data_IF_683400838138
#
_entry.id   IF_683400838138
#
_cell.length_a   1.000
_cell.length_b   1.000
_cell.length_c   1.000
_cell.angle_alpha   90.00
_cell.angle_beta   90.00
_cell.angle_gamma   90.00
#
_symmetry.space_group_name_H-M   'P 1'
#
loop_
_entity.id
_entity.type
_entity.pdbx_description
1 polymer ?
#
# COMPACT_ATOMS: atom_id res chain seq x y z
N UNK A 1 42.65 3.49 -35.78
CA UNK A 1 43.92 3.28 -35.32
C UNK A 1 43.93 2.71 -33.96
N UNK A 2 44.43 1.69 -33.00
CA UNK A 2 44.24 0.90 -32.18
C UNK A 2 45.11 1.39 -30.73
N UNK A 3 44.42 0.82 -29.53
CA UNK A 3 45.55 1.28 -28.86
C UNK A 3 45.22 0.06 -27.77
N UNK A 4 46.55 -0.41 -27.31
CA UNK A 4 47.30 -1.33 -26.61
C UNK A 4 46.90 -0.76 -24.77
N UNK A 5 46.46 -1.24 -24.21
CA UNK A 5 46.59 -0.57 -23.48
C UNK A 5 46.89 -1.85 -22.24
N UNK A 6 48.24 -1.54 -21.40
CA UNK A 6 48.37 -2.41 -20.73
C UNK A 6 47.50 -2.03 -19.05
N UNK A 7 47.08 -3.53 -18.56
CA UNK A 7 46.82 -3.49 -17.47
C UNK A 7 47.46 -4.09 -15.87
N UNK A 8 47.20 -3.08 -14.93
CA UNK A 8 47.44 -3.48 -13.53
C UNK A 8 46.98 -4.30 -12.73
N UNK A 9 47.45 -4.77 -12.38
CA UNK A 9 47.08 -6.30 -11.35
C UNK A 9 45.94 -5.75 -10.47
N UNK A 10 45.53 -4.45 -9.86
CA UNK A 10 44.47 -4.04 -9.09
C UNK A 10 43.23 -4.16 -9.75
N UNK A 11 43.09 -3.81 -10.69
CA UNK A 11 41.56 -4.02 -11.49
C UNK A 11 41.54 -5.69 -11.89
N UNK A 12 42.67 -6.63 -11.77
CA UNK A 12 42.52 -7.72 -11.59
C UNK A 12 41.89 -8.71 -10.39
N UNK A 13 42.64 -7.96 -9.48
CA UNK A 13 42.56 -8.81 -8.42
C UNK A 13 41.21 -8.15 -7.80
N UNK A 14 40.44 -7.28 -7.81
CA UNK A 14 39.42 -6.76 -7.50
C UNK A 14 38.12 -6.89 -8.67
N UNK A 15 38.72 -8.02 -9.75
CA UNK A 15 37.14 -8.82 -10.45
C UNK A 15 36.73 -7.92 -11.25
N UNK A 16 37.11 -6.90 -11.67
CA UNK A 16 36.71 -5.52 -12.39
C UNK A 16 37.48 -5.60 -14.12
N UNK A 17 38.32 -6.37 -14.29
CA UNK A 17 38.60 -7.14 -15.45
C UNK A 17 39.01 -8.46 -15.47
N UNK A 18 38.75 -8.75 -16.45
CA UNK A 18 39.51 -10.24 -16.46
C UNK A 18 40.71 -10.33 -17.07
N UNK A 19 41.52 -11.09 -16.10
CA UNK A 19 42.47 -11.82 -16.20
C UNK A 19 43.90 -12.04 -17.19
N UNK A 20 43.64 -10.40 -18.04
CA UNK A 20 44.66 -10.40 -18.97
C UNK A 20 45.88 -8.90 -18.99
N UNK A 21 46.88 -8.93 -19.66
CA UNK A 21 47.66 -8.22 -19.30
C UNK A 21 47.75 -7.05 -20.15
N UNK A 22 46.80 -7.37 -21.51
CA UNK A 22 46.65 -6.42 -22.41
C UNK A 22 45.60 -6.01 -23.33
N UNK A 23 45.13 -5.27 -22.69
CA UNK A 23 43.79 -4.87 -23.52
C UNK A 23 43.79 -4.40 -25.30
N UNK A 24 43.28 -4.81 -26.35
CA UNK A 24 43.45 -4.09 -27.50
C UNK A 24 41.98 -3.67 -28.06
N UNK A 25 42.11 -2.37 -28.39
CA UNK A 25 40.55 -1.57 -28.78
C UNK A 25 40.80 -0.48 -29.95
N UNK A 26 39.90 -0.38 -30.53
CA UNK A 26 39.74 0.84 -31.49
C UNK A 26 39.49 1.77 -30.24
N UNK A 27 40.43 2.88 -30.88
CA UNK A 27 41.12 4.28 -29.55
C UNK A 27 39.65 4.93 -29.52
N UNK A 28 38.58 4.87 -30.61
CA UNK A 28 37.10 5.63 -30.16
C UNK A 28 36.27 4.83 -29.30
N UNK A 29 36.69 3.45 -28.87
CA UNK A 29 35.97 2.66 -27.67
C UNK A 29 36.72 2.72 -26.38
N UNK A 30 37.82 3.53 -26.22
CA UNK A 30 38.35 3.85 -25.09
C UNK A 30 37.67 4.05 -23.85
N UNK A 31 37.19 5.78 -24.77
CA UNK A 31 36.20 6.00 -23.57
C UNK A 31 35.03 5.38 -22.82
N UNK A 32 34.85 4.81 -24.07
CA UNK A 32 33.42 4.04 -23.21
C UNK A 32 33.79 2.95 -22.39
N UNK A 33 34.74 1.88 -22.68
CA UNK A 33 35.60 1.20 -21.57
C UNK A 33 35.81 1.88 -20.58
N UNK A 34 36.30 2.52 -20.23
CA UNK A 34 37.27 3.60 -19.38
C UNK A 34 36.03 3.68 -18.26
N UNK A 35 34.86 4.04 -18.96
CA UNK A 35 33.44 4.75 -18.07
C UNK A 35 32.85 3.50 -17.48
N UNK A 36 32.75 2.52 -18.38
CA UNK A 36 32.34 1.34 -17.93
C UNK A 36 32.78 0.89 -16.92
N UNK A 37 34.66 0.50 -16.79
CA UNK A 37 35.74 -0.18 -15.72
C UNK A 37 35.14 0.79 -14.57
N UNK A 38 34.83 2.90 -14.57
CA UNK A 38 34.38 3.36 -13.37
C UNK A 38 33.26 3.03 -13.00
N UNK A 39 32.13 2.50 -13.76
CA UNK A 39 31.09 2.40 -13.34
C UNK A 39 30.97 0.85 -12.29
N UNK A 40 31.59 -0.34 -13.24
CA UNK A 40 31.81 -1.37 -12.35
C UNK A 40 32.34 -0.85 -11.02
N UNK A 41 33.53 -0.52 -10.94
CA UNK A 41 34.24 -0.37 -9.54
C UNK A 41 33.41 1.18 -8.47
N UNK A 42 32.28 1.80 -9.30
CA UNK A 42 31.61 2.87 -8.33
C UNK A 42 30.61 1.26 -7.81
N UNK A 43 30.13 0.78 -8.47
CA UNK A 43 29.26 -0.69 -8.15
C UNK A 43 29.70 -1.50 -6.89
N UNK A 44 30.75 -1.81 -6.80
CA UNK A 44 31.59 -2.51 -5.71
C UNK A 44 32.25 -1.40 -4.68
N UNK A 45 32.14 -0.22 -4.56
CA UNK A 45 32.25 0.45 -3.72
C UNK A 45 33.37 1.55 -3.49
N UNK A 46 33.98 1.70 -4.85
CA UNK A 46 35.12 2.48 -5.10
C UNK A 46 34.18 3.88 -5.93
N UNK A 47 33.37 4.72 -4.97
CA UNK A 47 33.27 5.97 -5.36
C UNK A 47 33.99 6.65 -5.77
N UNK A 48 35.01 7.17 -5.67
CA UNK A 48 36.30 8.23 -5.62
C UNK A 48 37.32 7.43 -5.96
N UNK A 49 37.09 6.32 -7.22
CA UNK A 49 38.45 5.46 -8.33
C UNK A 49 38.65 6.61 -9.28
N UNK A 50 39.71 6.85 -9.65
CA UNK A 50 40.17 7.15 -11.05
C UNK A 50 40.82 6.34 -11.72
N UNK A 51 40.47 6.80 -13.23
CA UNK A 51 41.01 5.79 -14.45
C UNK A 51 41.73 7.26 -15.09
N UNK A 52 42.92 6.57 -15.32
CA UNK A 52 43.85 7.46 -16.22
C UNK A 52 44.91 6.20 -17.41
N UNK A 53 44.59 6.77 -18.55
CA UNK A 53 45.93 6.22 -18.93
C UNK A 53 47.23 6.97 -19.54
N UNK A 54 48.13 6.53 -19.18
CA UNK A 54 49.44 7.09 -18.64
C UNK A 54 50.39 6.58 -19.74
N UNK A 55 51.68 7.00 -19.74
CA UNK A 55 52.93 6.39 -20.54
C UNK A 55 52.13 6.48 -21.86
N UNK A 56 51.80 7.26 -22.50
CA UNK A 56 50.95 7.52 -23.92
C UNK A 56 51.99 7.04 -25.61
N UNK A 57 52.43 6.63 -25.73
CA UNK A 57 53.09 5.94 -26.94
C UNK A 57 52.74 5.92 -28.41
N UNK A 58 53.44 6.79 -29.28
CA UNK A 58 52.64 6.50 -30.68
C UNK A 58 53.75 5.76 -31.16
N UNK A 59 53.22 4.22 -31.64
CA UNK A 59 53.87 3.51 -32.78
C UNK A 59 53.77 3.42 -34.17
N UNK A 60 53.71 4.03 -35.02
CA UNK A 60 53.49 3.90 -36.24
C UNK A 60 51.66 4.02 -36.56
N UNK A 61 50.85 2.63 -36.47
CA UNK A 61 49.87 2.98 -36.58
C UNK A 61 48.77 2.50 -35.56
N UNK A 62 49.25 2.56 -34.10
CA UNK A 62 48.64 2.23 -32.72
C UNK A 62 49.13 3.16 -32.06
N UNK A 63 48.47 3.46 -30.78
CA UNK A 63 48.93 3.65 -29.36
C UNK A 63 49.13 2.81 -28.46
N UNK A 64 50.07 3.23 -27.67
CA UNK A 64 50.33 2.08 -26.05
C UNK A 64 50.21 3.22 -25.07
N UNK A 65 49.48 2.83 -24.26
CA UNK A 65 49.13 3.13 -22.91
C UNK A 65 49.12 2.37 -22.01
N UNK A 66 49.64 2.64 -20.79
CA UNK A 66 49.16 1.81 -19.31
C UNK A 66 47.58 2.54 -18.69
N UNK A 67 47.12 1.56 -18.11
CA UNK A 67 45.95 2.08 -17.89
C UNK A 67 46.35 2.24 -15.98
N UNK A 68 46.08 3.17 -15.69
CA UNK A 68 46.83 3.57 -13.82
C UNK A 68 44.79 3.53 -13.22
N UNK A 69 44.81 3.04 -12.49
CA UNK A 69 43.77 3.08 -11.21
C UNK A 69 44.25 3.14 -9.79
N UNK A 70 43.71 4.68 -9.59
CA UNK A 70 44.25 4.61 -8.36
C UNK A 70 42.53 4.40 -7.62
N UNK A 71 43.31 3.70 -6.58
CA UNK A 71 42.10 3.12 -5.64
C UNK A 71 42.13 4.00 -4.31
N UNK A 72 40.70 4.29 -4.33
CA UNK A 72 40.97 4.73 -2.63
C UNK A 72 39.96 3.71 -1.97
N UNK A 73 40.05 3.95 -0.46
CA UNK A 73 39.24 3.26 0.06
C UNK A 73 37.43 2.79 -0.20
N UNK A 74 37.28 1.46 -0.08
CA UNK A 74 36.06 0.56 0.00
C UNK A 74 35.04 1.87 0.63
N UNK A 75 33.90 2.46 0.06
CA UNK A 75 33.63 3.05 0.96
C UNK A 75 31.98 2.79 1.52
N UNK A 76 31.83 3.06 2.40
CA UNK A 76 30.22 2.18 3.24
C UNK A 76 29.47 3.94 3.80
N UNK A 77 28.22 3.26 3.42
CA UNK A 77 27.04 4.37 4.42
C UNK A 77 27.44 4.50 6.02
N UNK A 78 28.24 5.33 6.55
CA UNK A 78 28.44 5.07 7.65
C UNK A 78 26.97 6.06 8.25
N UNK A 79 26.55 7.24 7.99
CA UNK A 79 25.33 7.62 8.58
C UNK A 79 24.55 8.20 7.38
N UNK A 80 23.26 8.25 8.15
CA UNK A 80 22.16 8.86 7.07
C UNK A 80 21.79 10.33 8.29
N UNK A 81 21.65 11.73 7.33
CA UNK A 81 21.46 12.72 8.25
C UNK A 81 20.25 12.98 7.46
N UNK A 82 18.99 13.30 8.15
CA UNK A 82 18.10 13.93 7.94
C UNK A 82 17.52 15.67 8.59
N UNK A 83 17.83 16.33 7.41
CA UNK A 83 17.65 17.79 7.76
C UNK A 83 15.80 18.42 7.34
N UNK A 84 15.51 19.25 7.75
CA UNK A 84 14.40 19.82 7.34
C UNK A 84 12.85 19.80 8.04
N UNK A 85 13.54 18.62 9.17
CA UNK A 85 11.67 17.93 9.53
C UNK A 85 12.57 17.82 11.14
N UNK A 86 12.61 18.76 12.18
CA UNK A 86 13.04 18.55 13.30
C UNK A 86 12.25 17.27 14.31
N UNK A 87 10.68 17.06 13.76
CA UNK A 87 10.10 15.90 14.30
C UNK A 87 9.81 14.80 13.81
N UNK A 88 11.07 14.80 12.47
CA UNK A 88 11.28 13.31 12.16
C UNK A 88 10.69 12.04 12.83
N UNK A 89 10.04 10.58 13.05
CA UNK A 89 9.64 9.82 13.99
C UNK A 89 10.89 9.18 14.27
N UNK A 90 11.56 9.38 15.51
CA UNK A 90 12.81 8.51 16.01
C UNK A 90 12.81 6.76 15.49
N UNK A 91 11.97 6.54 15.55
CA UNK A 91 11.40 5.23 15.19
C UNK A 91 12.11 4.12 13.40
N UNK A 92 11.38 5.51 13.21
CA UNK A 92 11.35 5.81 11.10
C UNK A 92 12.98 5.74 11.07
N UNK A 93 13.46 6.79 11.57
CA UNK A 93 14.80 7.60 11.71
C UNK A 93 15.70 6.22 11.94
N UNK A 94 15.79 5.74 13.18
CA UNK A 94 16.71 4.60 13.69
C UNK A 94 16.39 3.36 12.60
N UNK A 95 15.28 2.88 12.25
CA UNK A 95 15.23 2.14 11.07
C UNK A 95 15.98 2.06 9.83
N UNK A 96 15.62 3.39 9.49
CA UNK A 96 16.71 3.89 8.01
C UNK A 96 17.81 4.04 8.03
N UNK A 97 18.50 4.48 9.24
CA UNK A 97 19.91 4.41 9.58
C UNK A 97 20.39 2.40 9.70
N UNK A 98 19.39 1.79 10.38
CA UNK A 98 19.72 0.67 10.67
C UNK A 98 19.93 -0.06 9.25
N UNK A 99 18.84 -0.17 8.36
CA UNK A 99 18.95 -0.64 7.07
C UNK A 99 20.39 -0.51 6.04
N UNK A 100 20.93 1.07 6.51
CA UNK A 100 21.90 1.09 5.39
C UNK A 100 23.20 1.54 5.94
N UNK A 101 23.20 1.52 7.42
CA UNK A 101 24.73 1.80 7.99
C UNK A 101 25.62 0.36 7.42
N UNK A 102 26.96 0.68 7.35
CA UNK A 102 27.43 -0.52 7.01
C UNK A 102 27.57 -1.04 5.42
N UNK A 103 26.42 -0.61 4.97
CA UNK A 103 26.22 -1.02 3.34
C UNK A 103 27.37 -0.08 2.50
N UNK A 104 27.81 -1.13 1.49
CA UNK A 104 28.19 -0.36 0.12
C UNK A 104 27.77 0.78 -0.58
N UNK A 105 28.49 2.09 0.00
CA UNK A 105 27.70 3.43 -0.75
C UNK A 105 28.30 3.04 -2.14
N UNK A 106 27.00 3.42 -3.11
CA UNK A 106 27.15 3.52 -4.50
C UNK A 106 25.60 4.32 -4.61
N UNK A 107 25.93 4.52 -6.13
CA UNK A 107 25.08 5.51 -6.71
C UNK A 107 23.39 4.81 -6.50
N UNK A 108 23.65 3.32 -6.56
CA UNK A 108 22.19 2.70 -6.60
C UNK A 108 21.64 2.49 -4.90
N UNK A 109 22.66 2.47 -3.96
CA UNK A 109 22.72 2.22 -2.60
C UNK A 109 21.73 3.59 -2.51
N UNK A 110 22.83 4.77 -3.45
CA UNK A 110 21.82 6.29 -2.96
C UNK A 110 20.40 6.64 -3.30
N UNK A 111 20.17 5.98 -4.59
CA UNK A 111 19.22 5.77 -5.24
C UNK A 111 17.94 5.13 -4.19
N UNK A 112 18.43 3.79 -3.00
CA UNK A 112 17.60 3.09 -2.53
C UNK A 112 17.01 3.97 -1.76
N UNK A 113 18.29 5.15 -1.20
CA UNK A 113 17.96 5.39 0.14
C UNK A 113 16.94 6.43 -0.42
N UNK A 114 16.60 7.74 -1.38
CA UNK A 114 16.15 8.18 -2.02
C UNK A 114 14.81 7.47 -2.05
N UNK A 115 14.90 6.57 -2.40
CA UNK A 115 13.50 5.93 -2.82
C UNK A 115 12.81 5.23 -1.54
N UNK A 116 13.51 5.15 -0.63
CA UNK A 116 12.70 4.53 0.62
C UNK A 116 12.45 5.83 1.51
N UNK A 117 12.88 7.25 1.63
CA UNK A 117 12.01 8.27 2.34
C UNK A 117 10.95 8.90 1.22
N UNK A 118 11.03 8.31 -0.04
CA UNK A 118 9.28 8.29 -0.72
C UNK A 118 8.42 7.51 -0.62
N UNK A 119 8.71 6.33 0.12
CA UNK A 119 7.49 5.57 1.03
C UNK A 119 6.96 6.18 2.00
N UNK A 120 7.41 7.06 2.60
CA UNK A 120 6.88 7.75 3.48
C UNK A 120 5.89 8.78 2.85
N UNK A 121 4.51 8.56 4.07
CA UNK A 121 3.30 9.50 3.06
C UNK A 121 3.61 10.98 4.28
N UNK A 122 4.39 11.26 5.36
CA UNK A 122 4.06 12.11 5.93
C UNK A 122 5.50 13.34 5.72
N UNK A 123 6.22 13.30 4.67
CA UNK A 123 7.09 13.53 4.10
C UNK A 123 7.15 13.81 2.64
N UNK A 124 7.67 14.67 1.98
CA UNK A 124 8.22 15.10 1.00
C UNK A 124 9.64 15.30 1.10
N UNK A 125 10.49 15.00 -0.14
CA UNK A 125 11.79 15.45 -0.11
C UNK A 125 12.10 16.52 -0.87
N UNK A 126 12.22 17.49 -0.57
CA UNK A 126 12.94 18.98 -1.25
C UNK A 126 14.51 19.12 -2.16
N UNK A 127 15.06 17.79 -2.42
CA UNK A 127 15.98 17.86 -3.23
C UNK A 127 16.38 15.94 -3.09
N UNK A 128 17.10 15.91 -4.20
CA UNK A 128 17.92 14.70 -3.98
C UNK A 128 18.97 14.57 -2.60
N UNK A 129 19.59 13.24 -2.31
CA UNK A 129 20.36 13.67 -1.38
C UNK A 129 21.66 13.73 -1.84
N UNK A 130 22.39 14.51 -0.91
CA UNK A 130 23.18 14.86 -0.81
C UNK A 130 24.92 14.23 -0.34
N UNK A 131 25.97 13.92 -0.63
CA UNK A 131 26.67 13.11 -0.26
C UNK A 131 27.93 14.20 0.46
N UNK A 132 28.41 13.64 1.78
CA UNK A 132 29.84 14.22 2.10
C UNK A 132 30.75 12.88 2.34
N UNK A 133 31.93 13.26 1.52
CA UNK A 133 32.52 12.23 1.77
C UNK A 133 33.68 12.78 2.38
N UNK A 134 34.36 12.14 3.71
CA UNK A 134 35.47 12.63 4.28
C UNK A 134 36.74 11.80 4.75
N UNK A 135 37.66 11.97 5.27
CA UNK A 135 38.67 10.56 4.93
C UNK A 135 38.47 9.27 5.13
N UNK A 136 37.50 9.05 6.28
CA UNK A 136 37.14 7.98 6.84
C UNK A 136 35.64 7.87 6.96
N UNK A 137 34.96 9.01 6.14
CA UNK A 137 33.45 8.21 6.24
C UNK A 137 32.90 8.80 5.49
N UNK A 138 31.72 8.07 5.03
CA UNK A 138 30.81 8.78 3.69
C UNK A 138 29.05 8.98 4.74
N UNK A 139 28.94 10.08 4.89
CA UNK A 139 27.16 10.71 5.03
C UNK A 139 26.51 11.13 3.81
N UNK A 140 25.39 10.14 3.89
CA UNK A 140 24.33 11.44 3.02
C UNK A 140 23.21 11.99 4.13
N UNK A 141 23.44 13.33 3.25
CA UNK A 141 22.51 13.97 4.00
C UNK A 141 20.86 14.02 2.70
N UNK A 142 20.04 14.04 3.57
CA UNK A 142 18.35 13.74 3.09
C UNK A 142 17.57 14.96 3.48
N UNK A 143 16.97 15.40 2.50
CA UNK A 143 15.89 16.80 2.89
C UNK A 143 14.91 16.81 2.57
N UNK A 144 13.84 16.52 3.86
CA UNK A 144 12.45 16.54 3.50
C UNK A 144 11.84 17.60 4.49
N UNK A 145 10.32 17.90 4.20
CA UNK A 145 9.80 18.69 4.77
C UNK A 145 8.30 18.05 5.19
N UNK A 146 8.16 18.28 6.26
CA UNK A 146 6.23 17.84 6.31
C UNK A 146 5.31 17.97 5.25
N UNK A 147 4.69 16.54 4.90
CA UNK A 147 3.86 16.57 3.74
C UNK A 147 2.72 16.47 4.61
N UNK A 148 1.71 16.65 4.00
CA UNK A 148 0.08 17.18 4.59
C UNK A 148 -0.58 15.63 3.97
N UNK A 149 -0.64 14.40 5.06
CA UNK A 149 -0.99 13.31 4.54
C UNK A 149 -2.09 12.44 5.03
N UNK A 150 -2.84 13.60 5.85
CA UNK A 150 -4.47 13.62 6.56
C UNK A 150 -5.22 13.73 5.63
N UNK A 151 -6.05 12.36 5.52
CA UNK A 151 -7.68 12.77 4.80
C UNK A 151 -8.57 12.76 5.45
N UNK A 152 -9.40 13.46 5.53
CA UNK A 152 -11.28 13.70 5.99
C UNK A 152 -12.09 13.32 4.60
N UNK A 153 -12.97 12.69 4.31
CA UNK A 153 -14.38 12.80 3.42
C UNK A 153 -15.21 12.40 4.78
N UNK A 154 -16.47 13.15 4.33
CA UNK A 154 -17.61 13.02 4.79
C UNK A 154 -18.77 14.15 5.14
N UNK A 155 -20.05 13.50 5.27
CA UNK A 155 -21.47 14.57 5.62
C UNK A 155 -21.94 13.38 6.96
N UNK A 156 -22.58 14.61 7.53
CA UNK A 156 -23.54 14.20 8.59
C UNK A 156 -24.93 14.93 8.10
N UNK A 157 -26.14 14.21 7.98
CA UNK A 157 -27.28 14.82 7.94
C UNK A 157 -27.86 14.39 8.97
N UNK A 158 -28.94 15.36 9.38
CA UNK A 158 -30.11 15.38 10.75
C UNK A 158 -31.38 15.62 9.73
N UNK A 159 -32.36 14.72 10.61
CA UNK A 159 -33.87 14.62 9.99
C UNK A 159 -34.54 13.83 11.17
N UNK A 160 -36.02 13.78 10.90
CA UNK A 160 -37.06 12.98 12.30
C UNK A 160 -37.02 12.02 11.43
N UNK A 161 -37.75 10.62 12.18
CA UNK A 161 -38.31 9.26 11.84
C UNK A 161 -39.83 10.20 11.71
N UNK A 162 -40.61 8.83 12.09
CA UNK A 162 -41.73 9.06 11.56
C UNK A 162 -42.78 8.99 12.80
N UNK A 163 -42.10 8.74 14.09
CA UNK A 163 -42.04 8.90 15.56
C UNK A 163 -41.36 10.00 16.12
N UNK A 164 -40.80 10.68 15.45
CA UNK A 164 -39.88 11.89 15.92
C UNK A 164 -38.86 12.38 16.62
N UNK A 165 -38.02 11.01 16.54
CA UNK A 165 -36.77 10.98 16.79
C UNK A 165 -36.35 11.48 16.06
N UNK A 166 -35.22 11.59 16.32
CA UNK A 166 -33.62 12.38 15.89
C UNK A 166 -33.24 10.73 15.24
N UNK A 167 -33.14 11.20 13.74
CA UNK A 167 -32.05 10.52 13.06
C UNK A 167 -30.77 10.96 12.51
N UNK A 168 -29.84 10.39 12.97
CA UNK A 168 -28.44 10.60 12.15
C UNK A 168 -28.03 10.10 11.09
N UNK A 169 -27.73 10.25 9.34
CA UNK A 169 -27.17 9.77 8.53
C UNK A 169 -25.98 10.52 7.99
N UNK A 170 -25.11 9.80 7.26
CA UNK A 170 -24.30 10.43 6.69
C UNK A 170 -22.84 9.43 7.14
N UNK A 171 -22.01 9.54 6.62
CA UNK A 171 -20.43 8.91 6.96
C UNK A 171 -19.13 10.10 7.25
N UNK A 172 -18.29 9.23 7.72
CA UNK A 172 -16.80 10.52 7.88
C UNK A 172 -16.06 9.16 7.79
N UNK A 173 -15.21 9.41 6.99
CA UNK A 173 -13.87 8.71 6.82
C UNK A 173 -12.15 9.49 6.94
N UNK A 174 -11.91 9.10 8.18
CA UNK A 174 -10.76 9.81 8.94
C UNK A 174 -9.73 8.86 8.42
N UNK A 175 -8.31 9.63 8.08
CA UNK A 175 -6.55 9.34 7.84
C UNK A 175 -6.40 9.91 8.71
N UNK A 176 -5.54 9.74 9.97
CA UNK A 176 -4.25 10.78 10.44
C UNK A 176 -3.30 9.40 10.43
N UNK A 177 -2.21 10.61 9.80
CA UNK A 177 -0.78 9.66 9.50
C UNK A 177 0.60 10.73 10.28
N UNK A 178 1.12 10.19 11.26
CA UNK A 178 2.17 11.34 12.09
C UNK A 178 2.12 12.21 12.74
N UNK A 179 0.84 12.47 13.04
CA UNK A 179 0.12 13.56 14.05
C UNK A 179 0.78 13.65 15.55
N UNK A 180 0.91 13.15 15.90
CA UNK A 180 1.52 12.63 17.09
C UNK A 180 2.87 12.79 17.07
N UNK A 181 3.65 12.76 15.68
CA UNK A 181 5.23 12.62 15.39
C UNK A 181 6.01 11.06 15.44
N UNK A 182 5.31 10.12 15.96
CA UNK A 182 5.42 8.84 16.27
C UNK A 182 5.67 7.69 14.85
N UNK A 183 5.09 8.09 13.67
CA UNK A 183 5.23 7.66 12.55
C UNK A 183 3.43 6.55 12.73
N UNK A 184 2.73 6.97 13.51
CA UNK A 184 1.53 6.03 13.29
C UNK A 184 0.02 6.34 12.54
N UNK A 185 -0.34 5.67 12.18
CA UNK A 185 -1.76 5.95 11.65
C UNK A 185 -2.69 5.41 12.12
N UNK A 186 -3.45 6.27 12.19
CA UNK A 186 -5.49 6.48 12.68
C UNK A 186 -6.37 6.34 11.60
N UNK A 187 -6.78 5.26 11.48
CA UNK A 187 -8.16 5.12 10.75
C UNK A 187 -9.92 5.19 11.32
N UNK A 188 -10.69 5.71 10.83
CA UNK A 188 -11.42 5.81 11.20
C UNK A 188 -12.92 6.11 10.58
N UNK A 189 -13.94 5.07 10.42
CA UNK A 189 -14.96 5.08 9.32
C UNK A 189 -16.16 4.98 10.11
N UNK A 190 -16.94 5.95 10.04
CA UNK A 190 -18.21 5.68 10.43
C UNK A 190 -19.14 5.85 9.15
N UNK A 191 -20.61 4.98 9.13
CA UNK A 191 -21.48 5.37 8.50
C UNK A 191 -22.85 5.32 9.36
N UNK A 192 -23.87 5.93 8.84
CA UNK A 192 -25.14 5.39 9.32
C UNK A 192 -26.30 5.69 8.30
N UNK A 193 -26.94 5.46 7.68
CA UNK A 193 -28.16 5.41 6.54
C UNK A 193 -29.39 5.66 7.34
N UNK A 194 -29.61 6.23 8.44
CA UNK A 194 -30.35 6.79 9.36
C UNK A 194 -31.39 5.74 9.91
N UNK A 195 -31.77 4.76 8.94
CA UNK A 195 -32.54 4.10 9.35
C UNK A 195 -32.44 2.27 9.60
N UNK A 196 -31.42 1.63 9.10
CA UNK A 196 -31.11 0.47 9.07
C UNK A 196 -30.08 -0.27 9.24
N UNK A 197 -28.62 0.53 8.91
CA UNK A 197 -27.20 -0.13 9.12
C UNK A 197 -26.99 1.09 9.76
N UNK A 198 -25.71 0.47 10.80
CA UNK A 198 -24.45 1.20 10.99
C UNK A 198 -23.11 0.73 10.83
N UNK A 199 -22.08 1.64 10.29
CA UNK A 199 -20.96 0.60 10.56
C UNK A 199 -20.23 1.85 11.33
N UNK A 200 -19.00 1.05 12.36
CA UNK A 200 -17.87 2.01 12.60
C UNK A 200 -16.84 1.40 12.88
N UNK A 201 -15.56 1.67 12.49
CA UNK A 201 -14.91 0.87 12.15
C UNK A 201 -13.40 2.09 12.78
N UNK A 202 -12.62 1.41 13.60
CA UNK A 202 -11.33 2.10 14.21
C UNK A 202 -9.93 1.49 13.98
N UNK A 203 -8.95 1.78 13.95
CA UNK A 203 -7.42 1.21 14.31
C UNK A 203 -6.78 2.03 13.96
N UNK A 204 -5.46 2.18 15.13
CA UNK A 204 -4.42 2.59 15.11
C UNK A 204 -3.54 1.98 15.17
N UNK A 205 -2.40 1.98 14.53
CA UNK A 205 -1.31 1.00 14.23
C UNK A 205 0.17 2.08 14.36
N UNK A 206 1.03 1.34 15.08
CA UNK A 206 2.07 2.51 15.55
C UNK A 206 3.39 1.25 15.62
N UNK A 207 3.51 2.11 14.17
CA UNK A 207 5.33 1.20 13.79
C UNK A 207 6.42 1.54 14.48
N UNK A 208 7.56 0.58 14.16
CA UNK A 208 8.94 0.67 14.87
C UNK A 208 9.24 1.18 16.33
N UNK A 209 7.96 0.38 16.98
CA UNK A 209 7.97 0.52 18.69
C UNK A 209 9.38 -0.16 19.28
N UNK A 210 9.54 0.43 20.64
CA UNK A 210 10.96 0.58 20.95
C UNK A 210 12.26 0.30 20.16
N UNK A 211 12.10 1.37 19.19
CA UNK A 211 12.80 1.82 17.64
C UNK A 211 13.51 0.46 17.22
N UNK A 212 12.50 -0.94 17.21
CA UNK A 212 12.86 -2.23 16.61
C UNK A 212 11.61 -1.96 15.40
N UNK A 213 12.54 -3.20 14.10
CA UNK A 213 11.21 -3.20 13.23
C UNK A 213 9.99 -3.96 13.83
N UNK A 214 9.66 -3.82 15.05
CA UNK A 214 8.23 -4.10 15.37
C UNK A 214 7.08 -3.23 15.24
N UNK A 215 5.94 -3.69 15.38
CA UNK A 215 5.33 -2.56 15.54
C UNK A 215 3.68 -3.59 16.07
N UNK A 216 2.67 -2.56 15.96
CA UNK A 216 1.32 -2.79 17.20
C UNK A 216 0.18 -2.65 16.61
N UNK A 217 -0.59 -2.58 16.26
CA UNK A 217 -2.03 -2.60 15.37
C UNK A 217 -3.25 -3.13 16.06
N UNK A 218 -4.07 -1.80 16.69
CA UNK A 218 -5.24 -2.26 17.22
C UNK A 218 -6.14 -2.11 16.68
N UNK A 219 -7.77 -2.90 16.61
CA UNK A 219 -8.59 -2.27 15.71
C UNK A 219 -9.97 -2.97 16.63
N UNK A 220 -11.05 -2.02 16.16
CA UNK A 220 -11.89 -1.98 16.21
C UNK A 220 -13.60 -2.03 15.34
N UNK A 221 -14.19 -3.20 15.44
CA UNK A 221 -15.16 -2.48 14.14
C UNK A 221 -16.79 -3.26 14.58
N UNK A 222 -17.68 -2.31 14.66
CA UNK A 222 -18.86 -2.32 14.59
C UNK A 222 -19.74 -2.16 13.47
N UNK A 223 -20.38 -3.49 13.74
CA UNK A 223 -21.53 -3.64 12.89
C UNK A 223 -23.29 -3.55 13.07
N UNK A 224 -23.95 -2.89 13.01
CA UNK A 224 -25.25 -2.35 13.44
C UNK A 224 -26.33 -2.67 12.40
N UNK A 225 -26.78 -3.95 12.12
CA UNK A 225 -28.26 -4.40 11.17
C UNK A 225 -29.70 -3.90 11.94
N UNK A 226 -29.68 -2.35 12.00
CA UNK A 226 -31.05 -1.82 12.38
C UNK A 226 -31.30 -2.80 13.78
N UNK A 227 -32.38 -2.91 13.74
CA UNK A 227 -32.65 -3.59 15.20
C UNK A 227 -32.30 -5.48 15.77
N UNK A 228 -32.28 -5.51 14.53
CA UNK A 228 -32.40 -7.41 14.22
C UNK A 228 -30.74 -7.67 14.99
N UNK A 229 -29.30 -6.89 14.84
CA UNK A 229 -28.41 -7.61 15.42
C UNK A 229 -27.11 -6.51 15.58
N UNK A 230 -25.97 -6.98 16.61
CA UNK A 230 -24.58 -6.08 16.33
C UNK A 230 -23.81 -6.82 16.69
N UNK A 231 -22.74 -6.64 15.87
CA UNK A 231 -21.33 -7.27 15.78
C UNK A 231 -20.92 -6.49 16.23
N UNK A 232 -19.50 -6.64 17.24
CA UNK A 232 -18.77 -5.80 17.68
C UNK A 232 -16.96 -7.06 17.96
N UNK A 233 -16.37 -6.50 16.37
CA UNK A 233 -15.08 -7.41 16.42
C UNK A 233 -13.79 -6.24 17.23
N UNK A 234 -13.34 -7.00 17.63
CA UNK A 234 -11.95 -6.49 18.25
C UNK A 234 -10.39 -6.98 17.77
N UNK A 235 -9.47 -6.36 17.58
CA UNK A 235 -8.39 -7.18 17.23
C UNK A 235 -6.88 -6.43 17.95
N UNK A 236 -5.81 -7.04 17.85
CA UNK A 236 -4.65 -6.78 18.72
C UNK A 236 -3.60 -7.74 17.50
N UNK A 237 -2.61 -7.13 16.84
CA UNK A 237 -1.87 -7.28 16.30
C UNK A 237 -0.40 -6.75 16.24
N UNK A 238 0.68 -7.48 16.67
CA UNK A 238 2.11 -7.80 16.48
C UNK A 238 2.73 -7.70 14.96
N UNK A 239 2.89 -6.74 14.44
CA UNK A 239 3.78 -6.57 13.45
C UNK A 239 4.69 -6.83 13.37
N UNK A 240 5.77 -7.50 12.19
CA UNK A 240 7.29 -7.20 11.90
C UNK A 240 7.26 -6.47 10.68
N UNK A 241 8.18 -5.48 10.53
CA UNK A 241 8.34 -4.37 9.31
C UNK A 241 9.59 -4.69 8.77
N UNK A 242 9.54 -5.76 6.94
CA UNK A 242 10.82 -5.85 6.68
C UNK A 242 11.09 -4.94 6.16
N UNK A 243 10.24 -3.75 5.28
CA UNK A 243 10.71 -2.55 4.87
C UNK A 243 9.59 -1.39 4.85
N UNK A 244 9.57 -0.60 4.96
CA UNK A 244 8.73 0.30 4.99
C UNK A 244 7.08 0.34 4.39
N UNK A 245 7.10 -0.68 3.19
CA UNK A 245 5.57 -0.67 2.60
C UNK A 245 5.40 -2.76 2.95
N UNK A 246 6.15 -3.11 3.22
CA UNK A 246 5.76 -4.67 3.50
C UNK A 246 5.91 -5.08 4.70
N UNK A 247 5.18 -5.51 5.59
CA UNK A 247 4.71 -5.76 6.39
C UNK A 247 4.00 -7.41 6.86
N UNK A 248 4.30 -7.95 7.87
CA UNK A 248 3.33 -8.95 8.28
C UNK A 248 2.75 -9.11 9.89
N UNK A 249 2.05 -9.63 10.34
CA UNK A 249 1.40 -9.45 11.91
C UNK A 249 1.04 -10.65 12.27
N UNK A 250 1.17 -11.41 13.30
CA UNK A 250 0.07 -12.14 13.92
C UNK A 250 -0.50 -11.60 15.37
N UNK A 251 -1.68 -11.86 15.32
CA UNK A 251 -2.74 -11.54 16.05
C UNK A 251 -3.75 -12.13 16.30
N UNK A 252 -4.65 -11.67 17.53
CA UNK A 252 -5.79 -12.14 18.01
C UNK A 252 -7.02 -11.29 17.67
N UNK A 253 -7.97 -11.73 17.28
CA UNK A 253 -9.24 -11.51 16.94
C UNK A 253 -10.45 -11.89 17.26
N UNK A 254 -11.22 -11.39 18.63
CA UNK A 254 -12.53 -11.43 18.46
C UNK A 254 -13.58 -10.71 18.17
N UNK A 255 -14.73 -11.31 18.25
CA UNK A 255 -16.19 -11.01 17.70
C UNK A 255 -17.25 -11.47 18.82
N UNK A 256 -17.71 -10.91 19.15
CA UNK A 256 -19.14 -10.56 20.28
C UNK A 256 -20.28 -10.14 18.55
N UNK A 257 -21.30 -11.48 19.00
CA UNK A 257 -22.69 -10.72 18.00
C UNK A 257 -23.34 -10.85 18.81
N UNK A 258 -24.81 -10.09 18.87
CA UNK A 258 -25.95 -10.11 19.90
C UNK A 258 -26.95 -10.12 18.92
N UNK A 259 -28.02 -11.11 19.43
CA UNK A 259 -29.44 -10.89 18.21
C UNK A 259 -30.02 -9.18 19.16
N UNK A 260 -30.68 -8.49 18.71
CA UNK A 260 -31.39 -7.67 19.14
C UNK A 260 -33.08 -8.12 19.37
N UNK A 261 -33.37 -8.79 18.51
CA UNK A 261 -35.10 -8.62 18.34
C UNK A 261 -35.44 -9.73 19.07
N UNK A 262 -34.23 -10.65 19.11
CA UNK A 262 -34.98 -12.16 19.74
C UNK A 262 -36.23 -13.04 19.65
N UNK A 263 -36.52 -13.02 18.40
CA UNK A 263 -37.31 -13.50 17.51
C UNK A 263 -37.08 -15.42 17.80
N UNK A 264 -38.21 -15.98 17.94
CA UNK A 264 -37.96 -17.37 18.29
C UNK A 264 -38.05 -17.89 16.33
N UNK A 265 -37.19 -18.80 16.43
CA UNK A 265 -36.94 -19.29 14.89
C UNK A 265 -36.40 -18.22 13.51
N UNK A 266 -35.46 -17.35 14.52
CA UNK A 266 -34.44 -16.65 13.13
C UNK A 266 -33.48 -17.65 12.84
N UNK A 267 -32.76 -16.88 12.18
CA UNK A 267 -31.31 -17.52 11.42
C UNK A 267 -30.33 -16.62 12.18
N UNK A 268 -30.79 -15.44 13.38
CA UNK A 268 -29.46 -14.71 13.81
C UNK A 268 -29.44 -15.69 15.00
N UNK A 269 -28.43 -15.46 15.95
CA UNK A 269 -28.46 -15.98 17.09
C UNK A 269 -27.21 -15.84 17.68
N UNK A 270 -27.13 -15.10 19.01
CA UNK A 270 -25.61 -14.72 19.58
C UNK A 270 -24.48 -15.63 19.51
N UNK A 271 -23.81 -14.88 19.47
CA UNK A 271 -22.12 -16.28 19.15
C UNK A 271 -21.15 -15.38 19.85
N UNK A 272 -20.23 -15.94 20.13
CA UNK A 272 -18.84 -14.96 20.71
C UNK A 272 -17.95 -16.48 19.46
N UNK A 273 -16.74 -15.50 18.83
CA UNK A 273 -15.59 -16.32 18.09
C UNK A 273 -14.55 -15.10 18.82
N UNK A 274 -13.31 -16.10 18.07
CA UNK A 274 -12.07 -15.95 18.60
C UNK A 274 -11.26 -16.86 17.30
N UNK A 275 -10.04 -16.00 16.59
CA UNK A 275 -9.53 -16.44 15.82
C UNK A 275 -7.25 -16.05 15.97
N UNK A 276 -7.26 -17.17 16.42
CA UNK A 276 -5.38 -16.47 15.53
C UNK A 276 -5.50 -16.41 14.13
N UNK A 277 -5.07 -15.06 14.00
CA UNK A 277 -4.60 -14.28 12.66
C UNK A 277 -3.53 -14.32 11.95
N UNK A 278 -2.89 -14.50 11.04
CA UNK A 278 -2.01 -13.68 10.48
C UNK A 278 -2.43 -13.14 9.31
N UNK A 279 -1.54 -11.86 8.85
CA UNK A 279 -1.91 -10.50 8.28
C UNK A 279 -0.43 -10.69 7.33
N UNK A 280 -0.68 -10.28 5.92
CA UNK A 280 0.20 -9.92 5.09
C UNK A 280 -0.21 -8.29 4.37
N UNK A 281 0.64 -7.43 4.60
CA UNK A 281 0.22 -6.17 3.91
C UNK A 281 1.47 -5.52 2.87
N UNK A 282 1.23 -5.03 1.98
CA UNK A 282 1.84 -4.64 1.10
C UNK A 282 1.29 -3.29 0.51
N UNK A 283 2.08 -1.95 0.66
CA UNK A 283 1.37 -1.01 -0.17
C UNK A 283 2.54 -0.19 -0.87
N UNK A 284 2.25 -0.06 -2.09
CA UNK A 284 3.45 0.86 -2.85
C UNK A 284 2.31 2.01 -3.47
N UNK A 285 3.10 3.12 -2.80
CA UNK A 285 2.94 4.73 -3.41
C UNK A 285 3.46 5.28 -4.98
N UNK A 286 2.76 6.17 -5.36
CA UNK A 286 3.39 6.89 -6.20
C UNK A 286 3.43 7.93 -6.12
N UNK A 287 3.52 8.95 -5.69
CA UNK A 287 3.80 10.34 -4.74
C UNK A 287 3.30 11.44 -6.19
N UNK A 288 3.93 11.35 -7.17
CA UNK A 288 3.73 12.20 -8.15
C UNK A 288 2.45 11.74 -8.81
N UNK A 289 1.18 10.46 -8.67
CA UNK A 289 -0.19 11.02 -8.95
C UNK A 289 -0.87 11.60 -7.86
N UNK A 290 -1.73 12.56 -8.09
CA UNK A 290 -2.72 13.02 -7.18
C UNK A 290 -3.49 12.50 -7.19
N UNK A 291 -4.52 11.91 -8.67
CA UNK A 291 -5.68 11.36 -8.85
C UNK A 291 -5.47 9.91 -7.44
N UNK A 292 -4.58 9.15 -7.85
CA UNK A 292 -4.24 7.60 -7.75
C UNK A 292 -3.28 7.42 -7.11
N UNK A 293 -2.70 7.69 -5.72
CA UNK A 293 -0.89 7.84 -5.28
C UNK A 293 -0.99 6.33 -4.51
N UNK A 294 -1.62 5.52 -4.33
CA UNK A 294 -2.10 4.07 -4.29
C UNK A 294 -1.88 3.43 -5.01
N UNK A 295 -0.70 3.14 -5.65
CA UNK A 295 -0.31 2.44 -6.99
C UNK A 295 -0.61 0.80 -6.85
N UNK A 296 -0.43 0.42 -5.39
CA UNK A 296 -0.64 -0.88 -5.34
C UNK A 296 -0.65 -1.45 -3.97
N UNK A 297 -1.64 -2.07 -3.70
CA UNK A 297 -2.29 -2.62 -1.78
C UNK A 297 -2.61 -4.23 -2.44
N UNK A 298 -2.08 -4.96 -1.23
CA UNK A 298 -2.07 -6.01 -1.08
C UNK A 298 -2.35 -6.03 0.57
N UNK A 299 -3.46 -6.97 0.95
CA UNK A 299 -3.62 -7.20 1.97
C UNK A 299 -4.63 -8.74 2.36
N UNK A 300 -3.84 -9.25 2.74
CA UNK A 300 -4.22 -10.71 2.76
C UNK A 300 -4.47 -10.90 4.38
N UNK A 301 -5.07 -11.59 5.01
CA UNK A 301 -5.53 -12.01 6.08
C UNK A 301 -6.10 -13.32 6.43
N UNK A 302 -5.61 -14.17 7.49
CA UNK A 302 -6.18 -15.24 7.44
C UNK A 302 -6.28 -15.85 8.98
N UNK A 303 -7.16 -16.73 9.25
CA UNK A 303 -7.37 -17.11 10.83
C UNK A 303 -7.67 -18.41 10.96
N UNK A 304 -7.73 -19.03 12.25
CA UNK A 304 -7.67 -20.22 12.76
C UNK A 304 -8.74 -19.77 14.07
N UNK A 305 -9.63 -20.65 14.37
CA UNK A 305 -10.07 -20.25 15.66
C UNK A 305 -11.80 -21.15 15.88
N UNK A 306 -12.50 -20.41 16.81
CA UNK A 306 -13.68 -21.53 17.07
C UNK A 306 -14.34 -20.00 17.17
N UNK A 307 -16.10 -20.43 16.91
CA UNK A 307 -17.60 -19.82 17.18
C UNK A 307 -18.13 -20.89 18.26
N UNK A 308 -18.58 -19.86 19.27
CA UNK A 308 -19.27 -20.75 20.06
C UNK A 308 -20.79 -19.61 19.88
N UNK A 309 -22.39 -20.36 20.30
CA UNK A 309 -23.29 -20.01 20.21
C UNK A 309 -24.40 -20.87 21.39
N UNK A 310 -24.92 -20.06 21.09
CA UNK A 310 -26.17 -21.65 22.19
C UNK A 310 -26.16 -22.65 21.88
N UNK A 311 -26.56 -23.01 20.35
CA UNK A 311 -26.86 -23.77 19.66
C UNK A 311 -25.52 -24.89 19.52
N UNK A 312 -24.19 -24.68 19.65
CA UNK A 312 -22.97 -24.87 18.53
C UNK A 312 -21.48 -24.26 19.14
N UNK A 313 -20.55 -25.11 19.07
CA UNK A 313 -19.37 -24.81 18.99
C UNK A 313 -18.50 -25.60 17.77
N UNK A 314 -18.14 -24.73 17.02
CA UNK A 314 -17.45 -25.12 15.55
C UNK A 314 -15.99 -24.38 15.52
N UNK A 315 -15.32 -25.56 15.21
CA UNK A 315 -13.70 -24.91 14.39
C UNK A 315 -14.07 -24.24 12.96
N UNK A 316 -12.99 -22.95 13.10
CA UNK A 316 -13.87 -22.24 12.04
C UNK A 316 -12.70 -21.71 11.52
N UNK A 317 -12.15 -21.64 9.81
CA UNK A 317 -10.91 -21.25 9.50
C UNK A 317 -11.99 -19.74 8.29
N UNK A 318 -10.88 -18.80 8.35
CA UNK A 318 -11.25 -17.68 7.33
C UNK A 318 -9.99 -17.10 6.83
N UNK A 319 -10.03 -16.81 5.25
CA UNK A 319 -9.35 -15.88 4.92
C UNK A 319 -10.27 -14.09 3.99
N UNK A 320 -9.55 -14.02 4.58
CA UNK A 320 -9.83 -12.67 3.56
C UNK A 320 -8.89 -11.70 2.66
N UNK A 321 -9.12 -11.81 1.49
CA UNK A 321 -7.74 -11.24 0.36
C UNK A 321 -8.42 -8.91 -0.25
N UNK A 322 -7.94 -8.31 0.12
CA UNK A 322 -7.88 -7.45 -0.64
C UNK A 322 -6.57 -6.91 -1.92
N UNK A 323 -7.22 -6.71 -2.67
CA UNK A 323 -5.62 -6.42 -3.80
C UNK A 323 -6.15 -5.19 -4.67
N UNK A 324 -5.33 -4.67 -4.91
CA UNK A 324 -5.44 -3.77 -5.87
C UNK A 324 -4.36 -3.18 -6.60
N UNK A 325 -4.40 -2.43 -7.53
CA UNK A 325 -3.18 -2.48 -8.60
C UNK A 325 -3.51 -1.06 -9.77
N UNK A 326 -2.58 -0.25 -9.81
CA UNK A 326 -2.78 0.92 -10.94
C UNK A 326 -2.09 0.16 -11.74
N UNK A 327 -2.29 -0.08 -13.68
CA UNK A 327 -1.62 -0.05 -14.47
C UNK A 327 -1.65 1.16 -15.20
N UNK A 328 -0.57 1.34 -15.04
CA UNK A 328 -0.06 2.97 -16.00
C UNK A 328 0.01 2.35 -17.54
N UNK A 329 -0.73 2.79 -18.52
CA UNK A 329 -0.52 2.64 -19.95
C UNK A 329 0.66 3.63 -20.94
N UNK A 330 0.16 4.57 -19.80
CA UNK A 330 0.73 6.02 -20.34
C UNK A 330 -0.05 7.15 -19.23
N UNK A 331 0.85 8.62 -19.38
CA UNK A 331 0.59 9.23 -18.54
C UNK A 331 -1.28 9.93 -18.60
N UNK A 332 -1.86 9.73 -18.85
CA UNK A 332 -3.72 9.71 -19.39
C UNK A 332 -4.63 8.38 -19.56
N UNK A 333 -3.73 7.33 -19.65
CA UNK A 333 -4.78 5.84 -20.03
C UNK A 333 -4.22 4.85 -18.63
N UNK A 334 -4.80 4.81 -17.56
CA UNK A 334 -4.71 3.76 -16.49
C UNK A 334 -5.85 2.46 -16.79
N UNK A 335 -5.45 1.49 -15.98
CA UNK A 335 -6.30 0.35 -15.46
C UNK A 335 -6.31 0.23 -14.38
N UNK A 336 -7.29 0.52 -13.40
CA UNK A 336 -7.61 -0.11 -12.06
C UNK A 336 -8.17 -1.63 -11.84
N UNK A 337 -7.14 -2.48 -11.22
CA UNK A 337 -7.71 -3.47 -11.12
C UNK A 337 -7.92 -3.42 -9.38
N UNK A 338 -8.88 -3.50 -8.80
CA UNK A 338 -9.10 -4.20 -7.55
C UNK A 338 -9.78 -6.16 -7.59
N UNK A 339 -9.56 -6.70 -6.51
CA UNK A 339 -10.38 -8.34 -6.36
C UNK A 339 -10.05 -7.96 -4.62
N UNK A 340 -11.74 -8.22 -4.35
CA UNK A 340 -11.69 -8.67 -3.14
C UNK A 340 -12.19 -10.02 -2.83
N UNK A 341 -11.74 -10.75 -1.66
CA UNK A 341 -11.86 -12.28 -1.92
C UNK A 341 -12.38 -13.13 -0.51
N UNK A 342 -13.31 -13.31 0.25
CA UNK A 342 -13.61 -14.04 1.52
C UNK A 342 -14.04 -15.34 1.02
N UNK A 343 -13.45 -15.94 2.36
CA UNK A 343 -13.99 -17.08 2.61
C UNK A 343 -13.82 -17.77 4.07
N UNK A 344 -15.29 -17.85 4.41
CA UNK A 344 -15.51 -19.05 6.07
C UNK A 344 -16.00 -20.28 5.70
N UNK A 345 -14.97 -20.70 6.68
CA UNK A 345 -15.33 -22.33 6.50
C UNK A 345 -15.69 -22.72 8.20
N UNK A 346 -16.63 -23.33 8.01
CA UNK A 346 -17.76 -24.25 9.68
C UNK A 346 -18.44 -25.22 8.99
N UNK A 347 -18.23 -26.07 10.35
CA UNK A 347 -19.50 -27.00 10.09
C UNK A 347 -20.73 -26.31 9.89
N UNK A 348 -21.51 -25.92 10.12
CA UNK A 348 -22.85 -24.43 10.31
C UNK A 348 -22.28 -22.90 10.01
N UNK A 349 -23.18 -22.38 9.64
CA UNK A 349 -23.67 -21.27 9.38
C UNK A 349 -24.81 -20.45 10.50
N UNK A 350 -24.66 -19.40 10.81
CA UNK A 350 -24.91 -18.24 10.86
C UNK A 350 -25.48 -16.84 10.30
N UNK A 351 -26.50 -16.31 10.57
CA UNK A 351 -26.72 -15.37 9.09
C UNK A 351 -25.56 -14.16 9.87
N UNK A 352 -25.82 -13.58 10.85
CA UNK A 352 -24.92 -12.64 11.87
C UNK A 352 -23.57 -12.57 11.57
N UNK A 353 -22.95 -13.94 11.39
CA UNK A 353 -21.66 -14.09 11.37
C UNK A 353 -21.12 -14.09 9.87
N UNK A 354 -21.83 -13.83 8.60
CA UNK A 354 -21.68 -13.75 7.30
C UNK A 354 -20.93 -12.47 7.05
N UNK A 355 -20.00 -12.61 5.86
CA UNK A 355 -19.46 -11.45 5.36
C UNK A 355 -20.29 -10.64 4.72
N UNK A 356 -20.20 -9.48 4.98
CA UNK A 356 -20.98 -8.04 3.96
C UNK A 356 -20.31 -7.37 3.17
N UNK A 357 -21.01 -7.58 2.18
CA UNK A 357 -20.53 -6.76 1.08
C UNK A 357 -21.67 -6.16 0.15
N UNK A 358 -21.18 -5.45 -1.13
CA UNK A 358 -21.74 -4.38 -2.13
C UNK A 358 -21.88 -3.20 -1.64
N UNK A 359 -22.10 -2.19 -2.49
CA UNK A 359 -21.47 -0.40 -2.15
C UNK A 359 -20.59 -0.51 -3.31
N UNK A 360 -19.56 1.39 -3.19
CA UNK A 360 -18.87 2.28 -3.80
C UNK A 360 -17.57 1.13 -3.71
N UNK A 361 -17.37 0.44 -2.25
CA UNK A 361 -16.06 0.03 -1.67
C UNK A 361 -15.88 -1.21 -2.33
N UNK A 362 -16.99 -1.91 -2.88
CA UNK A 362 -16.97 -3.71 -3.22
C UNK A 362 -17.65 -3.55 -4.58
N UNK A 363 -18.37 -4.58 -5.14
CA UNK A 363 -18.73 -4.44 -6.22
C UNK A 363 -20.40 -3.46 -6.26
N UNK A 364 -20.02 -2.60 -6.85
CA UNK A 364 -20.84 -1.11 -7.59
C UNK A 364 -22.37 -1.63 -8.44
N UNK A 365 -23.66 -0.76 -7.70
CA UNK A 365 -24.43 -0.81 -8.27
C UNK A 365 -25.15 -1.72 -7.44
N UNK A 366 -24.92 -2.10 -6.02
CA UNK A 366 -25.84 -2.53 -5.14
C UNK A 366 -25.54 -1.79 -3.90
N UNK A 367 -26.61 -1.94 -3.18
CA UNK A 367 -26.56 -1.35 -2.01
C UNK A 367 -25.61 -1.86 -0.50
N UNK A 368 -24.93 -0.48 0.22
CA UNK A 368 -23.98 -1.34 0.66
C UNK A 368 -24.37 -1.88 2.04
N UNK A 369 -23.77 -2.88 2.02
CA UNK A 369 -23.39 -3.78 2.73
C UNK A 369 -25.07 -4.94 3.11
N UNK A 370 -25.80 -4.99 1.76
CA UNK A 370 -26.97 -5.47 1.18
C UNK A 370 -26.82 -6.99 0.95
N UNK A 371 -25.62 -7.19 0.83
CA UNK A 371 -25.36 -8.88 0.45
C UNK A 371 -24.42 -9.34 1.52
N UNK A 372 -24.77 -10.90 1.24
CA UNK A 372 -23.50 -11.05 2.69
C UNK A 372 -23.45 -12.66 1.77
N UNK A 373 -22.15 -13.42 2.17
CA UNK A 373 -21.52 -14.52 2.30
C UNK A 373 -20.53 -15.39 3.37
N UNK A 374 -20.79 -16.69 3.07
CA UNK A 374 -19.74 -17.82 3.48
C UNK A 374 -18.53 -17.81 2.51
N UNK A 375 -18.63 -17.45 1.49
CA UNK A 375 -17.70 -17.16 0.09
C UNK A 375 -18.33 -15.87 -0.81
N UNK A 376 -17.24 -14.98 -0.86
CA UNK A 376 -17.33 -14.10 -1.89
C UNK A 376 -16.10 -13.73 -2.31
N UNK A 377 -16.34 -13.78 -4.19
CA UNK A 377 -14.86 -12.87 -4.64
C UNK A 377 -15.15 -12.30 -6.07
N UNK A 378 -15.07 -11.16 -5.97
CA UNK A 378 -14.67 -10.15 -7.13
C UNK A 378 -13.71 -9.97 -8.07
N UNK A 379 -13.55 -9.56 -9.19
CA UNK A 379 -13.44 -8.57 -9.54
C UNK A 379 -14.16 -7.78 -10.15
N UNK A 380 -13.14 -6.10 -9.68
CA UNK A 380 -13.78 -4.90 -9.68
C UNK A 380 -12.59 -4.18 -10.76
N UNK A 381 -12.94 -3.51 -11.79
CA UNK A 381 -11.99 -2.17 -13.21
C UNK A 381 -12.66 -1.13 -13.02
N UNK A 382 -11.97 -0.81 -13.47
CA UNK A 382 -11.92 0.94 -14.09
C UNK A 382 -11.04 1.09 -15.04
N UNK A 383 -11.04 1.71 -16.23
CA UNK A 383 -10.67 1.90 -17.09
C UNK A 383 -10.69 3.36 -17.09
N UNK A 384 -9.64 4.30 -16.56
CA UNK A 384 -9.64 5.94 -16.13
C UNK A 384 -8.91 6.33 -17.27
N UNK A 385 -9.16 7.62 -17.36
CA UNK A 385 -8.67 8.39 -18.40
C UNK A 385 -8.44 9.78 -17.95
N UNK A 386 -7.37 10.46 -17.63
CA UNK A 386 -7.27 11.64 -17.41
C UNK A 386 -7.31 12.95 -18.14
N UNK A 387 -8.53 13.46 -18.44
CA UNK A 387 -8.85 14.63 -19.12
C UNK A 387 -8.00 15.59 -19.29
N UNK A 388 -7.78 16.07 -18.00
CA UNK A 388 -7.09 17.30 -17.23
C UNK A 388 -6.08 16.86 -16.45
N UNK A 389 -5.27 17.66 -16.44
CA UNK A 389 -4.38 17.76 -14.67
C UNK A 389 -5.48 17.41 -13.39
N UNK A 390 -6.76 18.64 -13.48
CA UNK A 390 -7.86 18.37 -12.42
C UNK A 390 -8.90 17.50 -13.21
N UNK A 391 -9.22 16.89 -13.80
CA UNK A 391 -10.37 15.82 -14.31
C UNK A 391 -9.82 14.59 -14.61
N UNK A 392 -10.58 13.49 -14.76
CA UNK A 392 -10.79 11.69 -15.10
C UNK A 392 -11.84 11.53 -15.01
N UNK A 393 -12.48 10.73 -16.26
CA UNK A 393 -13.23 10.15 -16.17
C UNK A 393 -12.99 8.58 -16.25
N UNK A 394 -13.63 7.75 -16.15
CA UNK A 394 -13.69 6.25 -15.79
C UNK A 394 -14.76 5.87 -15.87
N UNK A 395 -14.55 4.42 -16.51
CA UNK A 395 -15.97 3.03 -16.68
C UNK A 395 -15.59 2.36 -15.29
N UNK A 396 -16.71 1.57 -15.05
CA UNK A 396 -16.90 0.53 -14.17
C UNK A 396 -17.24 -0.88 -14.95
N UNK A 397 -17.04 -1.84 -14.49
CA UNK A 397 -16.97 -3.28 -14.84
C UNK A 397 -16.55 -3.91 -13.51
N UNK A 398 -17.53 -4.44 -12.96
CA UNK A 398 -17.45 -5.14 -11.94
C UNK A 398 -17.75 -6.73 -11.61
N UNK A 399 -17.48 -7.78 -11.80
CA UNK A 399 -17.57 -9.07 -11.35
C UNK A 399 -17.72 -9.84 -10.26
N UNK A 400 -18.67 -10.50 -9.23
CA UNK A 400 -18.49 -11.20 -8.32
C UNK A 400 -19.38 -12.73 -8.70
N UNK A 401 -19.09 -13.46 -7.50
CA UNK A 401 -19.38 -14.42 -7.06
C UNK A 401 -19.72 -14.63 -5.81
N UNK A 402 -20.72 -15.22 -4.86
CA UNK A 402 -20.91 -15.30 -3.99
C UNK A 402 -21.54 -16.87 -3.58
N UNK A 403 -21.33 -17.42 -2.39
CA UNK A 403 -22.51 -18.20 -1.99
C UNK A 403 -22.75 -17.61 -0.56
N UNK A 404 -24.04 -18.22 0.14
CA UNK A 404 -24.53 -17.92 1.54
C UNK A 404 -25.28 -18.98 1.52
N UNK A 405 -24.82 -20.44 2.57
CA UNK A 405 -24.77 -21.41 3.28
C UNK A 405 -26.24 -21.23 4.33
N UNK A 406 -26.41 -19.93 4.63
CA UNK A 406 -27.62 -20.05 5.66
C UNK A 406 -29.00 -19.57 4.43
N UNK A 407 -28.96 -19.57 3.65
CA UNK A 407 -30.46 -19.95 2.03
C UNK A 407 -29.88 -20.46 1.53
N UNK A 408 -28.27 -21.27 0.96
CA UNK A 408 -28.69 -22.26 0.24
C UNK A 408 -28.47 -21.31 -1.18
N UNK A 409 -27.99 -20.22 -1.05
CA UNK A 409 -27.89 -19.00 -2.26
C UNK A 409 -26.69 -19.17 -2.92
N UNK A 410 -26.96 -19.13 -4.14
CA UNK A 410 -25.18 -18.67 -5.06
C UNK A 410 -25.85 -17.99 -6.18
N UNK A 411 -25.01 -17.05 -6.55
CA UNK A 411 -24.90 -16.28 -7.62
C UNK A 411 -23.91 -15.42 -8.05
N UNK A 412 -24.24 -14.89 -9.56
CA UNK A 412 -22.87 -13.96 -10.37
C UNK A 412 -24.15 -12.89 -9.97
N UNK A 413 -22.65 -11.89 -9.95
CA UNK A 413 -22.88 -10.42 -9.84
C UNK A 413 -22.45 -9.87 -10.85
N UNK A 414 -23.29 -8.92 -11.71
CA UNK A 414 -22.61 -7.50 -12.92
C UNK A 414 -22.58 -6.48 -12.33
N UNK A 415 -21.71 -5.46 -11.80
CA UNK A 415 -21.70 -4.35 -12.33
C UNK A 415 -20.96 -2.85 -13.39
N UNK A 416 -22.42 -2.43 -13.96
CA UNK A 416 -21.92 -1.44 -14.92
C UNK A 416 -21.57 -0.22 -13.91
N UNK A 417 -21.14 0.66 -15.21
CA UNK A 417 -21.27 1.94 -14.60
C UNK A 417 -20.34 3.31 -15.03
N UNK A 418 -20.21 3.94 -14.59
CA UNK A 418 -19.28 5.13 -15.05
C UNK A 418 -19.18 6.31 -13.92
N UNK A 419 -18.19 6.78 -13.96
CA UNK A 419 -17.60 8.18 -13.22
C UNK A 419 -17.00 9.19 -13.56
N UNK A 420 -16.50 10.23 -12.81
CA UNK A 420 -15.93 11.42 -13.02
C UNK A 420 -15.12 11.57 -11.51
N UNK A 421 -13.58 12.06 -11.61
CA UNK A 421 -13.11 13.16 -10.37
C UNK A 421 -12.83 14.42 -10.75
N UNK A 422 -13.03 14.97 -10.32
CA UNK A 422 -12.31 16.72 -10.37
C UNK A 422 -11.78 17.21 -9.29
N UNK A 423 -10.40 17.04 -9.31
CA UNK A 423 -8.93 17.57 -8.41
C UNK A 423 -9.50 19.02 -8.23
N UNK A 424 -9.56 19.55 -6.67
CA UNK A 424 -9.50 20.83 -6.32
C UNK A 424 -8.67 21.18 -5.20
N UNK A 425 -8.26 22.55 -5.13
CA UNK A 425 -7.42 22.58 -4.37
C UNK A 425 -7.65 21.82 -2.56
N UNK A 426 -8.65 21.43 -2.51
CA UNK A 426 -9.18 21.45 -1.06
C UNK A 426 -9.24 19.56 -0.97
N UNK A 427 -9.37 19.30 -2.40
CA UNK A 427 -9.42 17.71 -2.24
C UNK A 427 -10.23 17.45 -3.50
N UNK A 428 -10.15 15.59 -3.57
CA UNK A 428 -10.86 15.12 -5.02
C UNK A 428 -12.44 14.56 -4.41
N UNK A 429 -13.05 15.47 -5.82
CA UNK A 429 -14.63 15.19 -5.75
C UNK A 429 -14.53 13.89 -6.68
N UNK A 430 -15.60 12.67 -6.59
CA UNK A 430 -15.89 11.53 -7.31
C UNK A 430 -17.86 11.83 -7.09
N UNK A 431 -18.06 11.48 -8.56
CA UNK A 431 -18.99 10.98 -8.77
C UNK A 431 -19.33 9.94 -9.55
N UNK A 432 -20.01 8.78 -9.19
CA UNK A 432 -20.14 7.61 -9.75
C UNK A 432 -21.50 7.08 -9.68
N UNK A 433 -21.55 6.79 -11.31
CA UNK A 433 -22.94 5.89 -11.51
C UNK A 433 -22.83 4.67 -12.04
N UNK A 434 -23.42 3.73 -10.87
CA UNK A 434 -23.17 2.41 -11.21
C UNK A 434 -24.97 1.57 -11.12
N UNK A 435 -24.80 0.26 -11.85
CA UNK A 435 -26.36 -0.36 -12.12
C UNK A 435 -25.58 -1.69 -11.49
N UNK A 436 -26.40 -2.26 -11.14
CA UNK A 436 -26.27 -3.88 -10.84
C UNK A 436 -26.82 -4.35 -11.30
N UNK A 437 -26.32 -6.02 -11.51
CA UNK A 437 -27.47 -7.19 -12.05
C UNK A 437 -26.92 -8.52 -11.10
N UNK A 438 -28.02 -9.54 -11.45
CA UNK A 438 -28.33 -10.70 -10.92
C UNK A 438 -28.53 -11.69 -11.47
N UNK A 439 -28.95 -12.97 -11.52
CA UNK A 439 -29.91 -13.57 -11.78
C UNK A 439 -31.38 -12.87 -12.02
N UNK A 440 -31.88 -12.43 -11.00
CA UNK A 440 -33.30 -12.55 -10.86
C UNK A 440 -33.28 -11.26 -11.12
N UNK A 441 -32.06 -9.96 -11.25
CA UNK A 441 -32.46 -8.52 -11.42
C UNK A 441 -31.79 -7.99 -12.38
N UNK A 442 -31.84 -7.62 -13.13
CA UNK A 442 -31.97 -6.84 -14.92
C UNK A 442 -31.56 -5.64 -14.39
N UNK A 443 -30.79 -5.41 -15.48
CA UNK A 443 -30.22 -4.26 -15.61
C UNK A 443 -31.00 -2.86 -16.04
N UNK A 444 -31.60 -2.13 -15.22
CA UNK A 444 -32.56 -1.09 -15.28
C UNK A 444 -32.06 0.32 -14.74
N UNK A 445 -32.67 1.56 -15.62
CA UNK A 445 -32.22 2.88 -15.04
C UNK A 445 -32.41 3.29 -13.54
N UNK A 446 -34.16 2.40 -13.58
CA UNK A 446 -34.93 2.78 -12.05
C UNK A 446 -33.76 2.22 -11.11
N UNK A 447 -33.07 1.40 -11.33
CA UNK A 447 -32.06 0.62 -10.22
C UNK A 447 -30.47 1.31 -9.90
N UNK A 448 -30.59 2.34 -10.32
CA UNK A 448 -28.58 3.20 -10.85
C UNK A 448 -28.75 3.71 -9.18
N UNK A 449 -27.57 3.37 -8.78
CA UNK A 449 -27.12 3.86 -7.55
C UNK A 449 -26.55 5.13 -7.61
N UNK A 450 -26.24 6.40 -7.47
CA UNK A 450 -25.51 7.32 -7.75
C UNK A 450 -24.42 7.51 -6.25
N UNK A 451 -23.44 7.23 -6.09
CA UNK A 451 -22.22 7.86 -4.81
C UNK A 451 -21.64 8.92 -5.41
N UNK A 452 -21.54 10.19 -4.79
CA UNK A 452 -20.85 10.83 -4.49
C UNK A 452 -19.97 11.03 -3.58
N UNK A 453 -18.65 11.41 -3.12
CA UNK A 453 -17.46 11.65 -2.38
C UNK A 453 -16.57 12.66 -2.10
N UNK A 454 -16.10 13.20 -1.21
CA UNK A 454 -15.24 14.17 -1.09
C UNK A 454 -14.09 13.74 -0.06
N UNK A 455 -12.98 13.69 -0.75
CA UNK A 455 -11.52 13.63 0.05
C UNK A 455 -10.97 14.73 0.08
N UNK A 456 -11.17 15.49 1.15
CA UNK A 456 -10.09 16.45 1.43
C UNK A 456 -8.85 16.15 2.04
N UNK A 457 -7.66 16.73 1.42
CA UNK A 457 -6.67 16.39 1.95
C UNK A 457 -6.06 17.92 2.95
N UNK A 458 -5.44 17.73 4.09
CA UNK A 458 -4.60 18.67 5.12
C UNK A 458 -3.84 18.48 6.16
#
# INVERSE_FOLDING_TARGET
IHIYIGINSELQKLGILEEKDTLIMPLSETEAFMNATLQKSEREGYSLAKLQLTNLKREKDFLKADLFFENEKLREVNDIVINGYDKFPEGHKKEIKRRYKNKVFNQETLKKIHGDFEKFQFVNQTKYPEILFTKDTTKVYVYVEKSKPNRFDGFIGFGNNDDGDLKINGYLDLLLVNSLNVGERFNLYWKSDGNKQTTFNASLELPYIFKSPLGIKGQLNIFKQDSTFQNTQTAIDLGYYFNFNTRVYLGYQSTESNDIQNLVGSTITDFDNSFITGNFEFTQFKNDDYFFPEKTIINIKAGTGKRNSETSANNQFFINADLRHNLYLNEKNIINIKSQSYYLQSEDYITNELFRFGGINSIRGFNENSLQANLFSSILTEYRYVLAPTIYAHSIIDFGYFQDKTTDNNEKLLGLGFGFGLLTKNGLFNLIYANGSTKDQEIKLSNSIVHISFKAKF
#
